data_IF_230757041011
#
_entry.id   IF_230757041011
#
_cell.length_a   1.000
_cell.length_b   1.000
_cell.length_c   1.000
_cell.angle_alpha   90.00
_cell.angle_beta   90.00
_cell.angle_gamma   90.00
#
_symmetry.space_group_name_H-M   'P 1'
#
loop_
_entity.id
_entity.type
_entity.pdbx_description
1 polymer ?
#
# COMPACT_ATOMS: atom_id res chain seq x y z
N UNK A 1 23.76 6.66 -28.75
CA UNK A 1 23.31 5.07 -27.97
C UNK A 1 21.53 5.88 -27.74
N UNK A 2 20.70 5.32 -28.44
CA UNK A 2 19.53 5.94 -28.13
C UNK A 2 18.75 4.22 -26.94
N UNK A 3 18.78 4.61 -26.12
CA UNK A 3 17.87 3.33 -24.98
C UNK A 3 16.26 4.14 -25.33
N UNK A 4 16.01 3.41 -25.85
CA UNK A 4 14.66 2.84 -26.58
C UNK A 4 13.92 2.36 -24.83
N UNK A 5 13.32 3.07 -23.94
CA UNK A 5 12.76 2.69 -22.45
C UNK A 5 11.64 2.06 -23.16
N UNK A 6 11.63 0.54 -23.20
CA UNK A 6 10.70 -0.25 -23.56
C UNK A 6 9.30 0.08 -22.46
N UNK A 7 8.22 0.37 -23.80
CA UNK A 7 7.18 0.84 -22.80
C UNK A 7 6.72 -0.22 -21.36
N UNK A 8 7.13 0.03 -20.31
CA UNK A 8 6.98 -0.83 -19.17
C UNK A 8 5.30 -0.54 -18.80
N UNK A 9 4.64 -1.71 -19.38
CA UNK A 9 3.84 -2.40 -18.17
C UNK A 9 4.30 -2.91 -17.19
N UNK A 10 4.56 -2.07 -16.18
CA UNK A 10 5.27 -1.93 -15.02
C UNK A 10 4.56 -2.84 -14.03
N UNK A 11 5.38 -3.99 -13.70
CA UNK A 11 4.69 -4.90 -12.65
C UNK A 11 4.26 -4.07 -12.06
N UNK A 12 3.74 -4.56 -10.91
CA UNK A 12 3.52 -3.72 -9.92
C UNK A 12 4.57 -4.50 -9.00
N UNK A 13 5.10 -3.62 -7.76
CA UNK A 13 6.23 -4.12 -6.74
C UNK A 13 5.03 -4.26 -5.69
N UNK A 14 5.38 -5.47 -5.20
CA UNK A 14 4.91 -5.87 -3.71
C UNK A 14 5.02 -6.32 -2.72
N UNK A 15 4.46 -6.07 -1.43
CA UNK A 15 5.07 -5.64 -0.23
C UNK A 15 4.35 -6.40 0.61
N UNK A 16 4.49 -7.61 1.26
CA UNK A 16 2.99 -7.99 2.26
C UNK A 16 3.61 -7.55 3.50
N UNK A 17 3.00 -6.91 4.37
CA UNK A 17 3.18 -5.67 5.31
C UNK A 17 2.72 -6.36 6.35
N UNK A 18 3.35 -6.93 7.46
CA UNK A 18 2.21 -6.83 8.98
C UNK A 18 2.03 -5.66 9.65
N UNK A 19 0.93 -4.82 10.08
CA UNK A 19 1.03 -4.16 10.34
C UNK A 19 0.10 -3.87 11.83
N UNK A 20 0.35 -2.73 12.86
CA UNK A 20 -0.22 -2.76 14.01
C UNK A 20 -1.27 -1.62 13.69
N UNK A 21 -2.78 -1.95 13.92
CA UNK A 21 -4.10 -0.68 13.38
C UNK A 21 -3.44 0.11 15.20
N UNK A 22 -3.14 1.64 14.42
CA UNK A 22 -3.05 2.32 15.74
C UNK A 22 -4.66 2.96 16.05
N UNK A 23 -5.28 3.41 14.66
CA UNK A 23 -6.82 4.52 14.66
C UNK A 23 -7.43 4.34 13.79
N UNK A 24 -8.44 4.70 13.56
CA UNK A 24 -9.56 4.91 12.27
C UNK A 24 -9.61 6.59 12.22
N UNK A 25 -8.78 7.49 11.98
CA UNK A 25 -9.17 8.73 11.68
C UNK A 25 -10.80 9.22 10.75
N UNK A 26 -11.14 9.87 11.25
CA UNK A 26 -12.75 10.04 11.40
C UNK A 26 -12.73 10.88 9.70
N UNK A 27 -12.10 12.07 10.22
CA UNK A 27 -12.24 13.38 8.98
C UNK A 27 -11.78 12.65 7.82
N UNK A 28 -10.46 12.14 7.67
CA UNK A 28 -9.60 12.15 6.47
C UNK A 28 -10.26 10.65 5.69
N UNK A 29 -11.08 9.70 6.22
CA UNK A 29 -11.20 8.22 6.43
C UNK A 29 -9.57 7.47 6.25
N UNK A 30 -8.73 7.87 7.22
CA UNK A 30 -8.13 6.81 6.69
C UNK A 30 -7.51 5.53 8.22
N UNK A 31 -6.92 4.91 8.07
CA UNK A 31 -6.55 3.69 8.25
C UNK A 31 -4.78 4.05 9.24
N UNK A 32 -4.80 4.30 10.33
CA UNK A 32 -3.50 4.63 11.00
C UNK A 32 -3.10 3.54 11.09
N UNK A 33 -1.14 2.95 11.08
CA UNK A 33 -1.31 1.74 11.25
C UNK A 33 0.60 2.08 11.60
N UNK A 34 0.86 0.98 12.22
CA UNK A 34 2.50 1.12 12.34
C UNK A 34 3.01 -0.39 11.20
N UNK A 35 3.96 -0.35 11.23
CA UNK A 35 4.66 -1.64 10.14
C UNK A 35 5.13 -2.43 11.43
N UNK A 36 5.34 -3.59 11.64
CA UNK A 36 6.04 -4.22 12.28
C UNK A 36 6.56 -5.11 11.99
N UNK A 37 6.29 -5.43 10.33
CA UNK A 37 7.13 -6.48 9.50
C UNK A 37 6.99 -6.30 8.26
N UNK A 38 7.79 -6.40 7.20
CA UNK A 38 7.55 -5.72 5.94
C UNK A 38 8.38 -7.14 5.24
N UNK A 39 7.90 -7.88 4.07
CA UNK A 39 8.31 -9.02 3.26
C UNK A 39 8.25 -8.25 1.72
N UNK A 40 9.69 -7.77 1.09
CA UNK A 40 9.35 -7.58 -0.15
C UNK A 40 9.15 -8.70 -1.07
N UNK A 41 8.28 -8.75 -1.84
CA UNK A 41 8.24 -10.03 -3.12
C UNK A 41 9.32 -9.36 -4.42
N UNK A 42 10.10 -10.10 -4.66
CA UNK A 42 11.18 -9.52 -5.67
C UNK A 42 12.19 -8.77 -5.38
N UNK A 43 11.92 -7.17 -5.91
CA UNK A 43 13.07 -6.66 -5.27
C UNK A 43 12.33 -5.55 -5.08
N UNK A 44 11.09 -5.48 -4.78
CA UNK A 44 9.81 -4.35 -3.90
C UNK A 44 10.37 -3.58 -2.86
N UNK A 45 10.69 -2.45 -2.68
CA UNK A 45 11.15 -1.32 -1.95
C UNK A 45 10.01 -0.87 -0.56
N UNK A 46 9.88 -2.29 0.10
CA UNK A 46 9.05 -2.00 1.45
C UNK A 46 9.06 -0.91 2.49
N UNK A 47 8.33 -0.18 3.00
CA UNK A 47 7.95 0.30 4.17
C UNK A 47 8.55 -0.17 5.36
N UNK A 48 9.75 0.54 5.91
CA UNK A 48 10.52 -0.19 6.80
C UNK A 48 9.74 -0.54 8.21
N UNK A 49 10.10 -1.91 9.00
CA UNK A 49 9.81 -1.87 10.02
C UNK A 49 9.35 -0.74 11.60
N UNK A 50 9.03 -0.15 11.85
CA UNK A 50 8.34 1.24 12.59
C UNK A 50 7.94 2.12 11.87
N UNK A 51 8.13 1.96 10.40
CA UNK A 51 7.19 3.38 9.79
C UNK A 51 5.40 3.62 10.19
N UNK A 52 5.07 4.75 10.15
CA UNK A 52 3.95 5.34 10.62
C UNK A 52 3.48 4.89 9.02
N UNK A 53 1.74 4.36 8.92
CA UNK A 53 1.66 4.46 7.72
C UNK A 53 -0.31 4.54 7.67
N UNK A 54 -0.79 5.76 7.02
CA UNK A 54 -1.97 6.51 6.87
C UNK A 54 -2.43 6.01 5.84
N UNK A 55 -3.47 4.98 5.20
CA UNK A 55 -4.48 4.77 4.50
C UNK A 55 -5.76 4.23 4.01
N UNK A 56 -6.13 4.53 2.51
CA UNK A 56 -7.52 3.91 2.61
C UNK A 56 -7.35 2.71 2.17
N UNK A 57 -8.44 1.53 2.82
CA UNK A 57 -8.04 0.02 2.92
C UNK A 57 -9.01 -0.10 1.80
N UNK A 58 -8.49 -1.25 0.69
CA UNK A 58 -8.75 -1.49 -0.55
C UNK A 58 -9.53 -3.09 -0.79
N UNK A 59 -9.91 -3.31 -1.20
CA UNK A 59 -10.41 -4.78 -1.77
C UNK A 59 -9.35 -5.62 -2.24
N UNK A 60 -9.09 -6.53 -2.08
CA UNK A 60 -8.18 -7.06 -2.38
C UNK A 60 -7.63 -7.04 -4.00
N UNK A 61 -8.47 -7.06 -4.67
CA UNK A 61 -8.35 -6.59 -6.53
C UNK A 61 -8.01 -5.69 -6.25
N UNK A 62 -7.63 -4.51 -5.73
CA UNK A 62 -7.55 -3.36 -5.24
C UNK A 62 -8.48 -2.36 -6.59
N UNK A 63 -9.53 -2.67 -6.75
CA UNK A 63 -10.74 -2.02 -7.46
C UNK A 63 -11.29 -1.25 -7.06
N UNK A 64 -11.67 -0.94 -5.35
CA UNK A 64 -12.75 -0.33 -5.10
C UNK A 64 -11.62 -0.24 -3.38
N UNK A 65 -12.34 0.69 -3.05
CA UNK A 65 -12.49 1.42 -1.13
C UNK A 65 -12.71 0.24 -0.33
N UNK A 66 -12.57 -0.45 0.67
CA UNK A 66 -13.08 -1.16 1.55
C UNK A 66 -14.41 -0.08 2.61
N UNK A 67 -15.35 -0.59 2.66
CA UNK A 67 -16.24 -0.10 3.46
C UNK A 67 -16.00 -0.45 5.17
N UNK A 68 -16.11 0.89 5.44
CA UNK A 68 -15.39 1.60 6.69
C UNK A 68 -16.08 0.25 8.16
N UNK A 69 -16.91 -0.19 7.81
CA UNK A 69 -17.65 -0.85 8.51
C UNK A 69 -16.48 -2.53 8.77
N UNK A 70 -15.79 -2.42 7.99
CA UNK A 70 -15.63 -3.77 7.42
C UNK A 70 -13.60 -3.39 7.76
N UNK A 71 -13.39 -2.47 8.25
CA UNK A 71 -11.81 -2.03 8.67
C UNK A 71 -11.77 -2.28 9.41
N UNK A 72 -10.03 -3.11 9.71
CA UNK A 72 -9.47 -3.33 10.63
C UNK A 72 -9.71 -2.40 12.08
N UNK A 73 -9.70 -3.08 13.24
CA UNK A 73 -10.58 -2.36 14.65
C UNK A 73 -8.75 -2.32 15.32
N UNK A 74 -8.86 -0.87 15.88
CA UNK A 74 -7.46 -0.37 16.62
C UNK A 74 -7.22 -1.73 18.07
N UNK A 75 -5.59 -1.62 17.93
CA UNK A 75 -5.13 -2.54 18.01
C UNK A 75 -4.56 -4.10 18.13
N UNK A 76 -5.27 -4.28 16.64
CA UNK A 76 -5.28 -5.78 15.81
C UNK A 76 -4.34 -5.91 14.91
N UNK A 77 -3.38 -6.36 15.42
CA UNK A 77 -2.20 -6.78 14.16
C UNK A 77 -2.88 -7.58 12.50
N UNK A 78 -2.47 -6.74 11.63
CA UNK A 78 -2.99 -7.42 10.39
C UNK A 78 -2.05 -7.66 9.27
N UNK A 79 -2.13 -8.40 8.11
CA UNK A 79 -1.61 -8.43 6.79
C UNK A 79 -2.38 -7.57 5.59
N UNK A 80 -1.30 -6.39 5.69
CA UNK A 80 -1.82 -5.45 4.87
C UNK A 80 -0.90 -5.92 2.97
N UNK A 81 -1.19 -6.29 1.82
CA UNK A 81 -0.49 -5.96 0.44
C UNK A 81 -0.68 -5.00 0.41
N UNK A 82 0.62 -3.90 0.37
CA UNK A 82 1.03 -3.16 0.02
C UNK A 82 1.91 -3.39 -1.40
N UNK A 83 1.09 -2.64 -2.84
CA UNK A 83 1.29 -2.18 -4.15
C UNK A 83 1.86 -1.30 -4.38
N UNK A 84 2.84 -0.84 -5.24
CA UNK A 84 2.98 0.02 -5.94
C UNK A 84 3.47 0.40 -7.26
N UNK A 85 3.56 1.01 -7.84
CA UNK A 85 4.02 1.50 -9.76
C UNK A 85 4.68 2.79 -9.42
N UNK A 86 5.78 2.97 -9.83
CA UNK A 86 6.85 3.63 -10.17
C UNK A 86 6.22 4.44 -11.95
N UNK A 87 6.55 5.48 -12.02
CA UNK A 87 6.33 6.17 -13.31
C UNK A 87 6.35 7.34 -13.54
N UNK A 88 6.18 8.14 -14.51
CA UNK A 88 5.56 9.67 -14.61
C UNK A 88 4.10 9.82 -14.81
N UNK A 89 3.98 10.58 -13.68
CA UNK A 89 2.35 10.82 -14.02
C UNK A 89 2.14 12.03 -14.77
N UNK A 90 1.28 12.26 -15.55
CA UNK A 90 0.75 13.63 -16.13
C UNK A 90 0.82 14.65 -15.65
N UNK A 91 1.56 15.74 -16.01
CA UNK A 91 1.77 17.11 -15.13
C UNK A 91 2.05 17.27 -13.99
N UNK A 92 2.96 16.19 -13.31
CA UNK A 92 2.97 15.76 -12.21
C UNK A 92 4.82 15.71 -11.93
N UNK A 93 5.57 14.88 -13.23
CA UNK A 93 7.03 13.90 -13.51
C UNK A 93 6.76 12.62 -12.03
N UNK A 94 8.09 12.70 -12.04
CA UNK A 94 7.74 11.31 -11.51
C UNK A 94 6.85 11.16 -9.94
N UNK A 95 6.18 9.73 -10.25
CA UNK A 95 5.26 9.57 -8.95
C UNK A 95 4.96 8.05 -8.92
N UNK A 96 4.33 7.90 -7.68
CA UNK A 96 4.24 6.30 -7.16
C UNK A 96 2.87 5.93 -6.84
N UNK A 97 2.17 5.33 -7.68
CA UNK A 97 0.52 4.90 -7.50
C UNK A 97 0.70 4.00 -6.23
N UNK A 98 -0.02 4.10 -5.18
CA UNK A 98 -0.20 3.15 -4.05
C UNK A 98 -1.46 2.28 -3.94
N UNK A 99 -1.14 1.52 -3.43
CA UNK A 99 -2.83 0.61 -3.12
C UNK A 99 -2.22 -0.71 -1.59
N UNK A 100 -3.03 -0.77 -1.14
CA UNK A 100 -3.08 -1.28 0.47
C UNK A 100 -4.65 -2.07 0.40
N UNK A 101 -4.25 -3.46 0.27
CA UNK A 101 -5.26 -4.00 0.75
C UNK A 101 -5.37 -4.49 1.66
N UNK A 102 -5.96 -5.11 2.92
CA UNK A 102 -6.00 -5.64 4.49
C UNK A 102 -6.48 -7.23 3.60
N UNK A 103 -5.36 -8.02 3.77
CA UNK A 103 -5.68 -9.92 3.75
C UNK A 103 -6.48 -10.46 4.88
N UNK A 104 -7.50 -9.94 4.65
CA UNK A 104 -8.62 -10.46 5.69
C UNK A 104 -8.82 -11.97 5.48
N UNK A 105 -8.67 -13.28 6.04
CA UNK A 105 -8.88 -13.95 6.49
C UNK A 105 -9.93 -14.54 6.99
#
# INVERSE_FOLDING_TARGET
MLMVSSAMAGSWEICDLKVQVRDKQTQRAQLQTRVIEAKAQGQAECPQPGSALSFRPETADYQSELPRRQWPKPGRTVTVRYRYLDGICKNRGPCRIEHFSPLQR
#
